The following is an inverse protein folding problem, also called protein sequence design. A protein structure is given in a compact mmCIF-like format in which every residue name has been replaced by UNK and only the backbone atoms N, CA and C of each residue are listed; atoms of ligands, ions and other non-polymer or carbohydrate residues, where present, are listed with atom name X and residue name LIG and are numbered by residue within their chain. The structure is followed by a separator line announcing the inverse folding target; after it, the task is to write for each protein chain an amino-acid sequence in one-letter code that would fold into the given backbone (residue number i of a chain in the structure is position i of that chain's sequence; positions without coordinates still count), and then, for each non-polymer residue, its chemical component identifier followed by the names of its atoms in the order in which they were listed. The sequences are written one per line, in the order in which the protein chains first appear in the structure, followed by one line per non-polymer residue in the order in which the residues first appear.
data_IF_144298256357
#
_entry.id   IF_144298256357
#
_cell.length_a   1.000
_cell.length_b   1.000
_cell.length_c   1.000
_cell.angle_alpha   90.00
_cell.angle_beta   90.00
_cell.angle_gamma   90.00
#
_symmetry.space_group_name_H-M   'P 1'
#
loop_
_entity.id
_entity.type
_entity.pdbx_description
1 polymer ?
#
# COMPACT_ATOMS: atom_id res chain seq x y z
N UNK A 1 69.89 -39.52 14.29
CA UNK A 1 70.11 -37.76 14.02
C UNK A 1 68.55 -37.43 14.56
N UNK A 2 68.82 -36.55 15.34
CA UNK A 2 67.72 -35.59 16.43
C UNK A 2 67.67 -34.46 16.01
N UNK A 3 66.29 -33.84 15.47
CA UNK A 3 65.87 -32.76 15.81
C UNK A 3 64.30 -32.85 15.63
N UNK A 4 63.20 -33.21 16.04
CA UNK A 4 62.62 -32.33 17.23
C UNK A 4 61.96 -31.25 16.75
N UNK A 5 60.57 -31.60 16.55
CA UNK A 5 59.03 -30.36 16.58
C UNK A 5 59.34 -29.25 17.17
N UNK A 6 58.68 -28.35 17.47
CA UNK A 6 57.46 -27.59 17.92
C UNK A 6 56.33 -27.65 17.64
N UNK A 7 55.23 -28.34 18.40
CA UNK A 7 54.06 -27.82 18.16
C UNK A 7 53.82 -25.80 18.83
N UNK A 8 52.97 -25.64 17.87
CA UNK A 8 52.54 -24.34 18.12
C UNK A 8 51.01 -24.41 18.14
N UNK A 9 51.09 -24.67 19.88
CA UNK A 9 49.41 -24.75 20.64
C UNK A 9 49.10 -22.91 20.23
N UNK A 10 48.22 -22.70 19.54
CA UNK A 10 47.38 -21.68 19.63
C UNK A 10 46.32 -21.34 20.65
N UNK A 11 46.86 -20.97 22.13
CA UNK A 11 46.03 -20.84 23.08
C UNK A 11 44.74 -20.02 22.78
N UNK A 12 43.61 -20.48 23.03
CA UNK A 12 42.70 -19.58 22.72
C UNK A 12 41.96 -19.55 24.32
N UNK A 13 42.37 -18.26 24.46
CA UNK A 13 42.77 -17.60 26.00
C UNK A 13 42.38 -16.28 26.08
N UNK A 14 40.69 -15.63 25.65
CA UNK A 14 40.58 -14.28 25.89
C UNK A 14 38.75 -14.75 26.72
N UNK A 15 38.86 -15.31 27.85
CA UNK A 15 37.20 -14.73 28.38
C UNK A 15 37.13 -13.39 28.69
N UNK A 16 36.49 -12.47 27.94
CA UNK A 16 35.62 -11.04 27.94
C UNK A 16 34.73 -11.37 29.10
N UNK A 17 35.05 -11.61 30.53
CA UNK A 17 34.22 -11.63 31.35
C UNK A 17 33.72 -9.74 31.44
N UNK A 18 32.61 -9.05 30.61
CA UNK A 18 31.71 -8.22 30.69
C UNK A 18 31.01 -8.33 31.92
N UNK A 19 30.97 -7.92 33.04
CA UNK A 19 30.36 -7.76 34.32
C UNK A 19 29.26 -6.89 33.88
N UNK A 20 28.22 -7.20 34.57
CA UNK A 20 27.10 -6.28 34.72
C UNK A 20 26.95 -4.57 35.83
N UNK A 21 27.27 -3.77 35.51
CA UNK A 21 27.31 -2.74 36.61
C UNK A 21 25.49 -2.15 36.23
N UNK A 22 25.01 -2.61 37.41
CA UNK A 22 23.54 -2.15 37.63
C UNK A 22 23.64 -1.03 38.70
N UNK A 23 22.63 0.18 38.55
CA UNK A 23 22.82 0.87 39.50
C UNK A 23 21.91 2.03 38.93
N UNK A 24 20.61 1.81 38.74
CA UNK A 24 19.83 2.56 39.51
C UNK A 24 19.75 4.31 39.34
N UNK A 25 18.27 4.37 38.50
CA UNK A 25 16.87 5.05 39.03
C UNK A 25 15.68 5.27 38.25
N UNK A 26 14.55 4.82 38.12
CA UNK A 26 13.20 6.03 37.58
C UNK A 26 13.60 6.50 38.60
N UNK A 27 12.13 7.65 38.29
CA UNK A 27 11.31 7.70 37.36
C UNK A 27 11.02 8.93 36.20
N UNK A 28 10.26 8.50 35.23
CA UNK A 28 9.19 9.39 34.97
C UNK A 28 9.66 9.82 33.74
N UNK A 29 8.19 9.54 33.24
CA UNK A 29 8.00 9.71 30.97
C UNK A 29 7.62 10.99 30.98
N UNK A 30 8.98 11.38 30.42
CA UNK A 30 9.05 12.87 29.62
C UNK A 30 8.03 12.10 28.30
N UNK A 31 7.16 12.42 28.19
CA UNK A 31 6.34 12.81 27.05
C UNK A 31 7.04 14.47 25.89
N UNK A 32 7.58 13.74 24.92
CA UNK A 32 8.21 14.38 23.95
C UNK A 32 7.14 14.73 23.32
N UNK A 33 6.47 15.72 23.56
CA UNK A 33 5.89 16.47 22.71
C UNK A 33 6.18 16.39 20.98
N UNK A 34 5.89 15.88 20.15
CA UNK A 34 6.10 15.71 18.86
C UNK A 34 5.91 17.05 18.59
N UNK A 35 6.75 18.13 18.42
CA UNK A 35 6.23 19.36 17.61
C UNK A 35 6.37 19.16 15.98
N UNK A 36 5.06 18.68 15.85
CA UNK A 36 4.66 19.03 14.62
C UNK A 36 5.03 20.05 14.02
N UNK A 37 6.46 20.26 13.41
CA UNK A 37 6.87 21.48 12.83
C UNK A 37 5.77 21.11 11.56
N UNK A 38 4.96 21.78 10.85
CA UNK A 38 4.18 21.83 9.89
C UNK A 38 4.74 23.12 8.78
N UNK A 39 5.71 22.19 8.53
CA UNK A 39 6.38 23.42 7.21
C UNK A 39 5.48 23.11 6.26
N UNK A 40 4.26 24.01 5.83
CA UNK A 40 3.78 24.19 4.50
C UNK A 40 4.52 23.62 3.41
N UNK A 41 4.89 22.41 3.56
CA UNK A 41 4.90 21.03 2.22
C UNK A 41 4.60 21.84 0.67
N UNK A 42 4.83 21.75 -0.24
CA UNK A 42 4.50 21.92 -1.38
C UNK A 42 2.95 20.79 -1.37
N UNK A 43 1.97 20.85 -1.33
CA UNK A 43 1.19 20.03 -1.44
C UNK A 43 1.04 18.97 -2.40
N UNK A 44 1.31 19.11 -3.36
CA UNK A 44 1.94 18.20 -4.79
C UNK A 44 2.88 18.64 -5.65
N UNK A 45 3.84 17.77 -4.69
CA UNK A 45 5.23 18.32 -5.35
C UNK A 45 5.42 17.82 -6.41
N UNK A 46 5.25 17.00 -6.94
CA UNK A 46 5.26 15.97 -8.19
C UNK A 46 4.58 16.73 -9.51
N UNK A 47 3.87 17.79 -9.40
CA UNK A 47 3.03 18.72 -10.59
C UNK A 47 3.77 19.64 -10.38
N UNK A 48 3.84 19.77 -12.00
CA UNK A 48 4.52 21.06 -12.52
C UNK A 48 3.71 21.94 -12.24
N UNK A 49 4.59 23.40 -12.02
CA UNK A 49 3.57 24.92 -11.61
C UNK A 49 3.24 25.00 -12.78
N UNK A 50 1.82 25.92 -12.13
CA UNK A 50 0.72 26.68 -13.50
C UNK A 50 -0.72 26.11 -13.53
N UNK A 51 -1.45 26.69 -14.04
CA UNK A 51 -2.23 27.16 -13.73
C UNK A 51 -3.30 25.53 -12.99
N UNK A 52 -2.96 24.55 -13.79
CA UNK A 52 -3.53 23.18 -13.40
C UNK A 52 -3.85 22.93 -11.66
N UNK A 53 -2.14 22.59 -11.80
CA UNK A 53 -1.96 22.67 -10.07
C UNK A 53 -2.56 23.61 -9.40
N UNK A 54 -2.36 25.33 -9.05
CA UNK A 54 -3.57 25.97 -8.85
C UNK A 54 -4.79 26.08 -8.62
N UNK A 55 -5.24 25.21 -9.89
CA UNK A 55 -6.98 25.30 -9.83
C UNK A 55 -7.21 23.83 -8.84
N UNK A 56 -6.47 23.12 -8.74
CA UNK A 56 -6.78 21.91 -7.73
C UNK A 56 -6.34 22.58 -6.51
N UNK A 57 -5.24 22.97 -6.13
CA UNK A 57 -5.31 23.47 -5.26
C UNK A 57 -6.67 24.38 -4.14
N UNK A 58 -6.47 25.61 -5.18
CA UNK A 58 -7.83 26.55 -5.00
C UNK A 58 -9.03 25.80 -4.43
N UNK A 59 -9.76 24.65 -5.89
CA UNK A 59 -10.81 23.63 -5.73
C UNK A 59 -10.81 23.46 -4.44
N UNK A 60 -9.68 22.43 -3.43
CA UNK A 60 -9.61 21.57 -2.25
C UNK A 60 -10.24 22.76 -1.33
N UNK A 61 -9.43 23.95 -1.35
CA UNK A 61 -9.43 25.16 -0.22
C UNK A 61 -10.56 25.84 -0.09
N UNK A 62 -11.47 25.61 -1.03
CA UNK A 62 -12.86 26.24 -1.19
C UNK A 62 -13.99 25.90 -1.02
N UNK A 63 -13.61 24.31 -1.17
CA UNK A 63 -14.38 23.06 -0.70
C UNK A 63 -14.01 22.55 0.61
N UNK A 64 -13.26 23.36 1.57
CA UNK A 64 -13.24 22.39 2.84
C UNK A 64 -13.24 23.45 3.51
N UNK A 65 -12.64 25.16 3.17
CA UNK A 65 -13.52 26.48 3.92
C UNK A 65 -14.72 26.50 4.56
N UNK A 66 -15.35 26.43 5.55
CA UNK A 66 -17.21 26.80 5.97
C UNK A 66 -17.36 27.91 5.69
N UNK A 67 -16.48 28.56 5.10
CA UNK A 67 -17.10 29.81 5.41
C UNK A 67 -16.81 30.73 3.49
N UNK A 68 -16.53 29.92 2.90
CA UNK A 68 -16.91 29.65 1.54
C UNK A 68 -18.24 29.65 0.61
N UNK A 69 -18.40 30.31 0.05
CA UNK A 69 -19.49 30.36 -0.57
C UNK A 69 -19.39 28.68 -1.68
N UNK A 70 -18.29 27.86 -2.19
CA UNK A 70 -17.89 26.43 -2.82
C UNK A 70 -17.87 25.76 -1.51
N UNK A 71 -18.45 26.21 -0.63
CA UNK A 71 -17.94 24.99 0.95
C UNK A 71 -19.12 23.44 0.63
N UNK A 72 -18.49 22.55 0.23
CA UNK A 72 -18.97 21.02 0.42
C UNK A 72 -18.91 19.98 1.62
N UNK A 73 -20.25 19.80 2.22
CA UNK A 73 -20.14 19.34 3.73
C UNK A 73 -19.72 18.05 3.02
N UNK A 74 -18.64 17.65 4.24
CA UNK A 74 -17.35 16.26 4.47
C UNK A 74 -17.94 15.24 3.86
N UNK A 75 -19.58 15.16 4.05
CA UNK A 75 -20.62 13.70 3.35
C UNK A 75 -20.47 13.76 2.34
N UNK A 76 -20.36 14.84 1.34
CA UNK A 76 -20.34 15.05 0.05
C UNK A 76 -18.98 15.31 -0.56
N UNK A 77 -17.91 15.34 -0.24
CA UNK A 77 -16.83 15.78 -0.90
C UNK A 77 -15.99 13.95 -1.57
N UNK A 78 -16.74 13.61 -2.44
CA UNK A 78 -16.24 12.26 -3.36
C UNK A 78 -16.05 12.78 -4.58
N UNK A 79 -15.01 12.40 -4.86
CA UNK A 79 -13.73 12.29 -6.00
C UNK A 79 -13.88 10.89 -6.76
N UNK A 80 -14.53 10.69 -7.82
CA UNK A 80 -14.05 9.75 -8.88
C UNK A 80 -12.89 10.15 -10.00
N UNK A 81 -12.09 8.70 -9.80
CA UNK A 81 -10.88 8.83 -10.75
C UNK A 81 -10.77 7.86 -11.85
N UNK A 82 -10.57 7.65 -13.06
CA UNK A 82 -10.30 6.63 -13.82
C UNK A 82 -9.28 5.82 -13.47
N UNK A 83 -9.41 4.67 -13.75
CA UNK A 83 -7.90 3.77 -13.55
C UNK A 83 -6.81 3.91 -14.47
N UNK A 84 -7.18 3.28 -15.94
CA UNK A 84 -6.33 2.76 -16.84
C UNK A 84 -6.05 4.49 -17.62
N UNK A 85 -4.60 4.31 -17.62
CA UNK A 85 -4.28 5.58 -18.34
C UNK A 85 -4.50 7.12 -17.70
N UNK A 86 -5.19 6.91 -16.17
CA UNK A 86 -4.80 8.52 -15.28
C UNK A 86 -4.45 7.50 -14.17
N UNK A 87 -4.48 6.68 -13.38
CA UNK A 87 -4.13 6.62 -12.10
C UNK A 87 -2.65 5.63 -11.97
N UNK A 88 -2.68 4.79 -13.36
CA UNK A 88 -1.43 3.97 -14.05
C UNK A 88 -1.22 4.02 -15.22
N UNK A 89 0.10 3.36 -16.06
CA UNK A 89 -0.34 3.44 -17.35
C UNK A 89 -1.34 2.31 -18.47
N UNK A 90 -1.97 2.79 -19.38
CA UNK A 90 -2.75 1.95 -19.54
C UNK A 90 -2.01 1.17 -20.99
N UNK A 91 -1.04 1.90 -21.47
CA UNK A 91 -0.15 1.26 -22.18
C UNK A 91 1.19 1.48 -22.72
N UNK A 92 1.78 0.30 -22.48
CA UNK A 92 1.42 -1.31 -22.34
C UNK A 92 1.48 -1.80 -21.08
N UNK A 93 0.70 -2.87 -21.67
CA UNK A 93 -0.36 -3.99 -20.33
C UNK A 93 1.01 -3.92 -19.13
N UNK A 94 2.15 -3.53 -19.28
CA UNK A 94 3.12 -3.79 -17.81
C UNK A 94 2.87 -4.09 -16.50
N UNK A 95 1.76 -2.95 -15.98
CA UNK A 95 1.09 -3.44 -14.44
C UNK A 95 0.39 -4.34 -14.37
N UNK A 96 -0.81 -4.51 -15.24
CA UNK A 96 -1.63 -5.38 -15.52
C UNK A 96 -0.84 -6.87 -15.52
N UNK A 97 0.23 -7.33 -16.05
CA UNK A 97 1.04 -8.33 -16.41
C UNK A 97 1.40 -8.25 -15.24
N UNK A 98 1.87 -7.74 -14.62
CA UNK A 98 2.62 -7.68 -13.51
C UNK A 98 2.16 -8.14 -11.88
N UNK A 99 0.98 -7.57 -12.29
CA UNK A 99 0.31 -8.04 -10.90
C UNK A 99 -0.35 -9.66 -11.32
N UNK A 100 -1.15 -9.95 -12.80
CA UNK A 100 -0.66 -11.52 -12.45
C UNK A 100 0.59 -12.10 -12.43
N UNK A 101 1.43 -11.76 -12.33
CA UNK A 101 2.82 -12.56 -12.29
C UNK A 101 2.68 -12.21 -10.71
N UNK A 102 2.45 -11.52 -10.11
CA UNK A 102 2.69 -11.77 -8.73
C UNK A 102 1.57 -12.35 -7.63
N UNK A 103 0.58 -12.11 -8.09
CA UNK A 103 -0.61 -13.72 -7.88
C UNK A 103 -0.12 -14.95 -8.15
N UNK A 104 0.52 -14.83 -9.58
CA UNK A 104 0.80 -16.61 -9.64
C UNK A 104 2.12 -17.01 -8.48
N UNK A 105 2.63 -15.48 -8.07
CA UNK A 105 4.01 -15.98 -7.43
C UNK A 105 3.27 -16.45 -5.74
N UNK A 106 2.79 -15.56 -5.43
CA UNK A 106 1.77 -15.69 -4.25
C UNK A 106 1.21 -16.98 -4.34
N UNK A 107 0.88 -17.93 -4.80
CA UNK A 107 0.10 -18.89 -4.87
C UNK A 107 1.15 -20.23 -5.47
N UNK A 108 2.03 -19.75 -5.99
CA UNK A 108 3.37 -21.02 -6.10
C UNK A 108 3.83 -21.35 -4.77
N UNK A 109 3.96 -19.79 -3.62
CA UNK A 109 4.49 -20.06 -1.81
C UNK A 109 3.45 -20.57 -1.40
N UNK A 110 2.34 -20.29 -1.50
CA UNK A 110 1.24 -20.96 -0.25
C UNK A 110 -0.42 -21.17 -1.76
N UNK A 111 -0.19 -22.42 -2.14
CA UNK A 111 -0.96 -22.92 -2.98
C UNK A 111 -2.32 -23.27 -2.45
N UNK A 112 -2.86 -22.83 -1.34
CA UNK A 112 -3.81 -22.91 -0.43
C UNK A 112 -4.53 -21.27 -0.96
N UNK A 113 -4.04 -20.47 -1.49
CA UNK A 113 -4.66 -19.18 -2.20
C UNK A 113 -5.86 -19.55 -2.94
N UNK A 114 -5.47 -20.84 -3.78
CA UNK A 114 -6.13 -20.96 -5.03
C UNK A 114 -7.44 -21.17 -4.96
N UNK A 115 -8.02 -21.39 -3.90
CA UNK A 115 -9.26 -21.83 -3.62
C UNK A 115 -9.76 -20.29 -2.93
N UNK A 116 -9.08 -19.82 -2.69
CA UNK A 116 -9.56 -18.36 -2.25
C UNK A 116 -9.88 -17.08 -2.68
N UNK A 117 -10.46 -16.33 -2.88
CA UNK A 117 -11.07 -14.90 -3.56
C UNK A 117 -10.31 -13.94 -3.42
N UNK A 118 -9.50 -13.27 -4.00
CA UNK A 118 -9.71 -12.96 -5.11
C UNK A 118 -8.48 -13.78 -6.21
N UNK A 119 -7.92 -14.57 -5.23
CA UNK A 119 -6.88 -15.92 -6.02
C UNK A 119 -7.57 -16.22 -7.21
N UNK A 120 -8.41 -16.88 -6.78
CA UNK A 120 -9.51 -18.59 -7.50
C UNK A 120 -9.59 -17.35 -8.85
N UNK A 121 -10.13 -16.27 -8.58
CA UNK A 121 -10.68 -15.55 -10.38
C UNK A 121 -9.43 -15.46 -11.14
N UNK A 122 -8.37 -15.64 -10.74
CA UNK A 122 -7.20 -15.63 -11.35
C UNK A 122 -6.91 -17.28 -12.01
N UNK A 123 -7.18 -18.19 -11.47
CA UNK A 123 -6.87 -19.50 -12.32
C UNK A 123 -8.47 -20.16 -12.46
N UNK A 124 -9.23 -19.78 -12.03
CA UNK A 124 -10.86 -20.15 -12.67
C UNK A 124 -10.99 -19.55 -14.08
N UNK A 125 -11.95 -20.71 -14.93
CA UNK A 125 -11.90 -20.03 -16.46
C UNK A 125 -13.12 -19.17 -16.32
N UNK A 126 -13.30 -18.31 -17.06
CA UNK A 126 -14.28 -17.26 -17.49
C UNK A 126 -15.43 -17.43 -17.13
N UNK A 127 -16.08 -18.56 -17.06
CA UNK A 127 -17.57 -19.24 -16.76
C UNK A 127 -17.32 -19.96 -15.34
N UNK A 128 -16.81 -19.74 -14.37
CA UNK A 128 -16.52 -20.13 -13.05
C UNK A 128 -17.68 -19.32 -12.31
N UNK A 129 -17.19 -18.14 -12.14
CA UNK A 129 -17.58 -17.27 -11.44
C UNK A 129 -19.21 -16.44 -11.86
N UNK A 130 -19.37 -16.75 -13.31
CA UNK A 130 -21.11 -16.43 -13.46
C UNK A 130 -21.59 -17.28 -13.76
N UNK A 131 -21.36 -18.88 -13.20
CA UNK A 131 -21.87 -19.84 -13.04
C UNK A 131 -22.41 -20.45 -11.34
N UNK A 132 -21.03 -19.96 -10.75
CA UNK A 132 -21.28 -20.07 -8.97
C UNK A 132 -22.31 -18.37 -9.26
N UNK A 133 -22.48 -17.55 -9.49
CA UNK A 133 -23.21 -16.31 -9.18
C UNK A 133 -24.62 -16.85 -9.93
N UNK A 134 -24.60 -17.52 -10.57
CA UNK A 134 -26.68 -18.01 -11.00
C UNK A 134 -26.44 -18.97 -9.62
N UNK A 135 -25.94 -20.21 -9.78
CA UNK A 135 -26.07 -20.80 -8.94
C UNK A 135 -26.23 -20.60 -7.50
N UNK A 136 -26.13 -19.19 -6.70
CA UNK A 136 -25.95 -18.87 -5.68
C UNK A 136 -27.07 -17.70 -5.27
N UNK A 137 -27.80 -17.19 -6.72
CA UNK A 137 -28.55 -15.90 -7.22
C UNK A 137 -28.06 -14.63 -6.86
N UNK A 138 -26.91 -15.05 -6.69
CA UNK A 138 -26.43 -13.36 -7.06
C UNK A 138 -26.23 -12.28 -7.70
N UNK A 139 -26.99 -11.50 -7.27
CA UNK A 139 -26.49 -10.44 -8.40
C UNK A 139 -25.49 -10.03 -9.52
N UNK A 140 -25.76 -10.13 -10.39
CA UNK A 140 -24.54 -10.41 -11.46
C UNK A 140 -24.72 -8.69 -12.06
N UNK A 141 -23.59 -7.53 -12.39
CA UNK A 141 -23.81 -6.74 -12.38
C UNK A 141 -23.53 -6.42 -13.80
N UNK A 142 -23.85 -5.96 -14.69
CA UNK A 142 -23.18 -6.07 -16.50
C UNK A 142 -22.79 -4.37 -16.16
N UNK A 143 -21.34 -4.08 -16.08
CA UNK A 143 -20.66 -2.49 -15.67
C UNK A 143 -21.68 -1.65 -16.98
N UNK A 144 -21.57 -2.14 -18.41
CA UNK A 144 -21.63 -1.38 -19.60
C UNK A 144 -23.43 -0.98 -19.72
N UNK A 145 -24.28 -2.40 -19.13
CA UNK A 145 -25.38 -2.12 -19.51
C UNK A 145 -26.00 -1.73 -18.03
N UNK A 146 -25.70 -2.22 -16.90
CA UNK A 146 -26.20 -1.92 -15.51
C UNK A 146 -25.95 -0.44 -14.72
N UNK A 147 -25.36 0.09 -15.47
CA UNK A 147 -24.92 1.52 -15.08
C UNK A 147 -25.48 2.48 -14.79
N UNK A 148 -26.54 2.53 -16.04
CA UNK A 148 -27.56 3.73 -16.18
C UNK A 148 -28.62 3.34 -15.50
N UNK A 149 -28.63 2.04 -14.21
CA UNK A 149 -29.99 2.08 -13.38
C UNK A 149 -28.85 2.34 -12.37
N UNK A 150 -27.79 1.66 -11.90
CA UNK A 150 -27.68 2.79 -10.78
C UNK A 150 -27.40 4.33 -10.50
N UNK A 151 -26.75 4.77 -11.54
CA UNK A 151 -27.15 6.24 -11.52
C UNK A 151 -27.71 6.65 -13.08
N UNK A 152 -28.62 7.22 -11.79
CA UNK A 152 -30.02 7.45 -13.00
C UNK A 152 -29.98 9.21 -13.05
N UNK A 153 -29.96 9.70 -14.41
CA UNK A 153 -29.87 11.41 -14.24
C UNK A 153 -31.01 11.60 -13.79
#
# INVERSE_FOLDING_TARGET
MKKALPKLLCLVSIAIFISCKKGENSPESKQTAIEVSGTNADPLPSWNEGALKNSIISFVKEAVDSTSKNFIPQADRIATFDNDGTLWTEKPLVQELFAFYQVKKMMAANPALASKQPFKAVVEKDSVSLTAAKANKWHVIDMKTDWKKVFRD
#
